data_IF_919694496625
#
_entry.id   IF_919694496625
#
_cell.length_a   1.000
_cell.length_b   1.000
_cell.length_c   1.000
_cell.angle_alpha   90.00
_cell.angle_beta   90.00
_cell.angle_gamma   90.00
#
_symmetry.space_group_name_H-M   'P 1'
#
loop_
_entity.id
_entity.type
_entity.pdbx_description
1 polymer ?
#
# COMPACT_ATOMS: atom_id res chain seq x y z
N UNK A 1 -1.79 10.69 13.94
CA UNK A 1 -3.13 10.67 15.40
C UNK A 1 -4.38 11.07 14.53
N UNK A 2 -3.55 12.93 13.86
CA UNK A 2 -4.93 13.48 14.04
C UNK A 2 -5.27 13.68 12.20
N UNK A 3 -4.93 12.55 11.56
CA UNK A 3 -5.03 12.70 9.87
C UNK A 3 -6.09 11.61 9.64
N UNK A 4 -6.66 10.45 10.42
CA UNK A 4 -7.36 9.56 10.02
C UNK A 4 -6.84 8.26 9.17
N UNK A 5 -5.46 8.17 9.58
CA UNK A 5 -4.91 7.19 8.37
C UNK A 5 -5.23 5.60 9.21
N UNK A 6 -5.98 4.59 8.89
CA UNK A 6 -6.16 3.83 8.98
C UNK A 6 -5.41 2.70 8.39
N UNK A 7 -4.76 2.52 7.39
CA UNK A 7 -3.89 1.89 7.04
C UNK A 7 -2.84 1.64 5.96
N UNK A 8 -1.87 1.12 6.17
CA UNK A 8 -0.57 1.46 6.05
C UNK A 8 -0.54 2.34 4.33
N UNK A 9 -1.53 2.00 3.44
CA UNK A 9 -1.86 3.06 1.92
C UNK A 9 -1.94 4.32 2.33
N UNK A 10 -2.36 4.52 3.95
CA UNK A 10 -3.12 5.95 4.19
C UNK A 10 -1.64 6.36 4.03
N UNK A 11 -0.84 6.32 4.90
CA UNK A 11 0.79 7.45 5.37
C UNK A 11 0.91 7.35 3.85
N UNK A 12 1.96 6.17 3.25
CA UNK A 12 2.66 5.82 2.04
C UNK A 12 2.34 6.70 1.00
N UNK A 13 0.93 6.98 1.01
CA UNK A 13 0.34 7.33 -0.92
C UNK A 13 0.16 8.88 -0.42
N UNK A 14 -0.84 8.72 0.54
CA UNK A 14 -1.39 9.97 0.44
C UNK A 14 -1.04 10.98 1.35
N UNK A 15 -0.51 11.05 2.58
CA UNK A 15 -0.18 11.49 3.51
C UNK A 15 1.84 11.94 3.04
N UNK A 16 2.29 11.29 2.98
CA UNK A 16 3.54 11.30 2.55
C UNK A 16 4.34 11.44 1.19
N UNK A 17 3.41 10.79 0.18
CA UNK A 17 3.27 10.61 -0.89
C UNK A 17 4.76 9.77 -2.17
N UNK A 18 5.47 8.59 -0.54
CA UNK A 18 6.87 8.16 -1.14
C UNK A 18 6.59 7.54 -2.02
N UNK A 19 5.16 6.76 -2.24
CA UNK A 19 4.84 5.82 -3.49
C UNK A 19 5.26 6.70 -4.88
N UNK A 20 5.31 7.40 -4.91
CA UNK A 20 5.48 8.58 -5.95
C UNK A 20 6.54 9.22 -6.14
N UNK A 21 7.12 9.59 -4.85
CA UNK A 21 8.93 10.14 -4.75
C UNK A 21 10.01 9.92 -4.17
N UNK A 22 9.87 8.25 -4.25
CA UNK A 22 10.88 7.38 -3.66
C UNK A 22 10.50 6.40 -4.37
N UNK A 23 12.48 5.85 -5.31
CA UNK A 23 12.18 4.79 -6.50
C UNK A 23 11.67 3.49 -5.90
N UNK A 24 11.76 3.33 -4.38
CA UNK A 24 11.27 2.02 -3.62
C UNK A 24 9.64 1.94 -4.21
N UNK A 25 9.18 3.05 -4.25
CA UNK A 25 7.75 3.81 -3.88
C UNK A 25 6.85 3.35 -2.16
N UNK A 26 8.29 3.14 -2.00
CA UNK A 26 8.18 2.87 0.30
C UNK A 26 7.99 1.45 0.71
N UNK A 27 8.33 0.62 -0.61
CA UNK A 27 8.36 -0.98 0.36
C UNK A 27 9.24 -1.08 0.88
N UNK A 28 10.54 -0.70 0.76
CA UNK A 28 11.72 -0.70 2.24
C UNK A 28 11.50 -0.36 3.47
N UNK A 29 10.44 0.76 2.96
CA UNK A 29 10.16 1.24 4.31
C UNK A 29 8.66 0.81 5.22
N UNK A 30 8.00 0.16 4.04
CA UNK A 30 6.57 -0.29 5.04
C UNK A 30 6.68 -0.86 5.54
N UNK A 31 7.41 -2.29 6.49
CA UNK A 31 7.61 -3.10 7.28
C UNK A 31 7.80 -2.07 8.49
N UNK A 32 8.71 -1.19 8.82
CA UNK A 32 8.82 -0.22 9.93
C UNK A 32 8.04 0.81 9.72
N UNK A 33 6.72 1.47 8.94
CA UNK A 33 6.05 2.27 8.89
C UNK A 33 4.78 1.42 9.34
N UNK A 34 4.10 0.05 9.40
CA UNK A 34 3.71 -0.95 10.04
C UNK A 34 3.72 -0.77 11.36
N UNK A 35 4.96 -0.79 11.70
CA UNK A 35 5.14 -1.24 13.19
C UNK A 35 5.06 -0.22 13.91
N UNK A 36 5.56 1.41 13.70
CA UNK A 36 4.95 2.02 14.23
C UNK A 36 3.75 2.82 14.41
N UNK A 37 2.66 2.16 13.42
CA UNK A 37 1.58 2.46 13.23
C UNK A 37 0.71 1.63 14.01
N UNK A 38 1.48 0.47 14.25
CA UNK A 38 0.46 -0.56 14.84
C UNK A 38 0.24 -0.02 16.46
N UNK A 39 1.22 0.49 17.15
CA UNK A 39 0.79 0.83 18.73
C UNK A 39 -0.24 1.61 18.46
N UNK A 40 -0.41 2.24 17.73
CA UNK A 40 -1.70 3.66 17.92
C UNK A 40 -3.09 2.95 17.10
N UNK A 41 -2.93 1.82 16.59
CA UNK A 41 -3.82 1.30 15.99
C UNK A 41 -4.49 0.44 16.88
N UNK A 42 -3.88 -0.56 17.16
CA UNK A 42 -4.13 -1.90 18.59
C UNK A 42 -3.73 -3.01 17.48
N UNK A 43 -2.62 -2.58 16.18
CA UNK A 43 -3.11 -3.64 15.36
C UNK A 43 -1.58 -4.59 15.69
N UNK A 44 -2.17 -6.30 16.21
CA UNK A 44 -1.16 -7.28 16.09
C UNK A 44 -0.11 -7.72 14.56
N UNK A 45 0.86 -8.92 15.42
CA UNK A 45 1.78 -9.13 14.17
C UNK A 45 1.09 -9.53 12.58
N UNK A 46 -0.38 -10.61 12.55
CA UNK A 46 -0.58 -10.75 11.89
C UNK A 46 -1.19 -9.50 10.97
N UNK A 47 -1.84 -8.75 11.29
CA UNK A 47 -2.30 -7.45 11.00
C UNK A 47 -1.26 -6.53 10.20
N UNK A 48 -0.23 -6.64 10.88
CA UNK A 48 1.09 -5.70 10.43
C UNK A 48 1.37 -6.47 9.33
N UNK A 49 1.90 -7.88 8.99
CA UNK A 49 1.76 -8.56 7.96
C UNK A 49 1.20 -8.30 6.86
N UNK A 50 -0.04 -8.35 6.77
CA UNK A 50 -1.33 -8.49 5.53
C UNK A 50 -1.21 -7.12 5.39
N UNK A 51 -0.96 -5.77 6.04
CA UNK A 51 -0.96 -4.63 5.79
C UNK A 51 0.46 -4.23 4.90
N UNK A 52 1.83 -4.96 4.81
CA UNK A 52 2.59 -4.31 4.52
C UNK A 52 2.38 -5.59 2.97
N UNK A 53 1.79 -6.72 3.26
CA UNK A 53 1.66 -7.60 1.75
C UNK A 53 1.22 -6.92 1.01
N UNK A 54 -0.50 -6.60 1.55
CA UNK A 54 -1.09 -5.75 0.53
C UNK A 54 -0.71 -4.96 -0.44
N UNK A 55 0.17 -3.98 0.61
CA UNK A 55 0.82 -3.01 0.07
C UNK A 55 1.81 -3.28 -1.13
N UNK A 56 2.72 -4.23 -0.66
CA UNK A 56 3.93 -4.47 -1.67
C UNK A 56 2.96 -5.11 -2.73
N UNK A 57 1.88 -5.76 -2.92
CA UNK A 57 0.58 -6.63 -3.79
C UNK A 57 0.06 -5.02 -4.60
N UNK A 58 0.25 -4.08 -4.06
CA UNK A 58 -0.47 -3.19 -4.74
C UNK A 58 0.90 -1.92 -5.80
N UNK A 59 2.02 -2.15 -4.89
CA UNK A 59 2.97 -1.40 -5.60
C UNK A 59 3.65 -2.25 -7.14
N UNK A 60 3.35 -3.84 -6.81
CA UNK A 60 3.48 -4.68 -8.02
C UNK A 60 2.68 -4.82 -8.90
N UNK A 61 1.23 -4.78 -8.40
CA UNK A 61 0.00 -4.03 -9.44
C UNK A 61 0.24 -2.77 -10.49
N UNK A 62 0.84 -2.07 -9.79
CA UNK A 62 1.09 -0.30 -10.04
C UNK A 62 2.25 -0.61 -11.38
N UNK A 63 3.44 -1.30 -10.96
CA UNK A 63 4.71 -1.68 -11.80
C UNK A 63 4.12 -2.22 -12.92
N UNK A 64 3.47 -3.20 -12.29
CA UNK A 64 2.81 -3.82 -13.89
C UNK A 64 1.50 -3.66 -15.11
N UNK A 65 1.45 -2.16 -14.30
CA UNK A 65 0.13 -1.41 -15.20
C UNK A 65 0.96 -0.84 -15.96
N UNK A 66 2.21 -0.28 -15.58
CA UNK A 66 2.91 0.97 -16.00
C UNK A 66 3.69 0.09 -17.19
N UNK A 67 3.82 -1.13 -17.88
CA UNK A 67 4.46 -1.78 -18.35
C UNK A 67 3.95 -2.61 -19.61
N UNK A 68 2.44 -2.37 -19.46
CA UNK A 68 1.62 -3.22 -20.30
C UNK A 68 1.30 -2.12 -21.76
N UNK A 69 1.04 -3.27 -22.89
CA UNK A 69 0.86 -2.00 -24.28
C UNK A 69 -0.04 -1.35 -24.43
N UNK A 70 -1.17 -1.46 -23.85
CA UNK A 70 -2.18 -0.74 -24.15
C UNK A 70 -3.11 -0.43 -22.91
N UNK A 71 -4.48 0.23 -22.73
CA UNK A 71 -5.04 0.99 -21.60
C UNK A 71 -5.80 -0.47 -20.93
N UNK A 72 -6.33 -1.32 -21.58
CA UNK A 72 -7.05 -2.10 -21.16
C UNK A 72 -6.42 -3.20 -20.09
N UNK A 73 -5.67 -3.41 -20.35
CA UNK A 73 -4.63 -4.62 -19.94
C UNK A 73 -3.66 -3.62 -18.72
N UNK A 74 -3.72 -2.40 -18.90
CA UNK A 74 -3.03 -1.56 -17.69
C UNK A 74 -3.85 -1.61 -16.74
N UNK A 75 -5.09 -1.05 -17.00
CA UNK A 75 -6.01 -0.91 -16.21
C UNK A 75 -6.80 -1.92 -15.55
N UNK A 76 -6.95 -3.33 -16.10
CA UNK A 76 -6.74 -4.58 -15.93
C UNK A 76 -5.76 -4.94 -14.78
N UNK A 77 -4.66 -4.73 -14.79
CA UNK A 77 -3.68 -4.55 -14.11
C UNK A 77 -3.45 -4.14 -12.23
N UNK A 78 -4.02 -2.98 -12.56
CA UNK A 78 -4.02 -1.57 -11.90
C UNK A 78 -5.25 -2.22 -10.43
N UNK A 79 -6.24 -2.96 -11.32
CA UNK A 79 -7.12 -2.93 -10.39
C UNK A 79 -6.91 -4.41 -9.60
N UNK A 80 -5.99 -5.16 -10.08
CA UNK A 80 -5.93 -6.49 -9.53
C UNK A 80 -5.26 -6.79 -8.18
N UNK A 81 -4.54 -5.87 -7.47
CA UNK A 81 -4.20 -5.85 -5.92
C UNK A 81 -5.54 -5.44 -4.74
N UNK A 82 -7.24 -4.94 -5.60
CA UNK A 82 -8.28 -4.64 -4.58
C UNK A 82 -7.83 -3.42 -3.57
N UNK A 83 -9.08 -2.62 -3.47
CA UNK A 83 -8.90 -1.87 -2.49
C UNK A 83 -8.65 -2.32 -1.03
N UNK A 84 -7.93 -1.32 -0.23
CA UNK A 84 -7.54 -1.59 0.84
C UNK A 84 -8.90 -1.64 1.86
N UNK A 85 -9.80 -1.06 1.40
CA UNK A 85 -11.10 -1.26 2.50
C UNK A 85 -11.56 -2.49 2.39
N UNK A 86 -11.78 -3.16 0.86
CA UNK A 86 -12.39 -4.12 0.83
C UNK A 86 -11.37 -5.06 0.92
N UNK A 87 -10.00 -4.96 1.03
CA UNK A 87 -9.41 -6.04 1.59
C UNK A 87 -9.07 -6.99 3.36
N UNK A 88 -9.82 -5.65 4.31
CA UNK A 88 -9.78 -5.73 5.50
C UNK A 88 -10.93 -5.69 5.96
N UNK A 89 -12.21 -5.61 5.14
CA UNK A 89 -13.56 -5.77 5.76
C UNK A 89 -13.66 -7.47 5.50
#
# INVERSE_FOLDING_TARGET
RFEAALHLEDVLTRRTRISIESWDRGTESALLVAQLMAPELGWDQSRISREVEHYARRVESERSSNTQPDDKQADASRIAAGDVRESFA
#
